data_IF_285064833263
#
_entry.id   IF_285064833263
#
_cell.length_a   1.000
_cell.length_b   1.000
_cell.length_c   1.000
_cell.angle_alpha   90.00
_cell.angle_beta   90.00
_cell.angle_gamma   90.00
#
_symmetry.space_group_name_H-M   'P 1'
#
loop_
_entity.id
_entity.type
_entity.pdbx_description
1 polymer ?
#
# COMPACT_ATOMS: atom_id res chain seq x y z
N UNK A 1 -31.33 -12.32 -17.59
CA UNK A 1 -29.69 -11.73 -17.42
C UNK A 1 -29.33 -10.22 -18.01
N UNK A 2 -29.57 -9.60 -17.34
CA UNK A 2 -29.42 -8.11 -17.55
C UNK A 2 -29.29 -7.14 -16.31
N UNK A 3 -30.11 -7.25 -15.32
CA UNK A 3 -30.01 -6.51 -14.59
C UNK A 3 -28.70 -6.84 -13.37
N UNK A 4 -28.26 -8.35 -13.12
CA UNK A 4 -26.51 -8.90 -12.52
C UNK A 4 -25.69 -8.11 -13.21
N UNK A 5 -25.74 -8.53 -14.24
CA UNK A 5 -24.36 -7.58 -15.47
C UNK A 5 -24.39 -5.56 -14.84
N UNK A 6 -25.68 -5.37 -14.68
CA UNK A 6 -25.33 -3.89 -15.00
C UNK A 6 -24.77 -3.61 -13.11
N UNK A 7 -25.20 -4.58 -11.81
CA UNK A 7 -25.04 -4.31 -10.98
C UNK A 7 -23.66 -4.73 -11.16
N UNK A 8 -22.92 -5.56 -11.59
CA UNK A 8 -21.45 -6.04 -11.65
C UNK A 8 -20.64 -5.01 -12.36
N UNK A 9 -20.79 -4.14 -13.52
CA UNK A 9 -20.58 -3.26 -14.13
C UNK A 9 -20.38 -1.64 -13.15
N UNK A 10 -21.52 -1.22 -12.49
CA UNK A 10 -21.85 -0.22 -11.24
C UNK A 10 -20.60 -0.47 -10.40
N UNK A 11 -20.18 -1.63 -9.86
CA UNK A 11 -19.39 -2.34 -8.55
C UNK A 11 -17.82 -2.39 -8.99
N UNK A 12 -17.58 -2.71 -10.63
CA UNK A 12 -16.22 -2.52 -10.81
C UNK A 12 -16.02 -1.63 -11.43
N UNK A 13 -17.35 -0.08 -11.80
CA UNK A 13 -16.80 1.16 -12.41
C UNK A 13 -17.03 1.66 -10.85
N UNK A 14 -17.55 1.76 -10.02
CA UNK A 14 -17.04 1.85 -8.31
C UNK A 14 -15.65 1.78 -7.97
N UNK A 15 -15.28 0.33 -8.01
CA UNK A 15 -14.15 0.01 -7.87
C UNK A 15 -12.95 0.41 -8.10
N UNK A 16 -12.73 0.72 -9.28
CA UNK A 16 -11.56 1.36 -10.57
C UNK A 16 -11.80 3.37 -10.49
N UNK A 17 -12.84 3.70 -10.51
CA UNK A 17 -13.27 4.80 -9.78
C UNK A 17 -12.66 5.29 -8.59
N UNK A 18 -12.59 4.79 -7.85
CA UNK A 18 -12.31 4.97 -6.05
C UNK A 18 -10.58 4.65 -5.95
N UNK A 19 -10.23 3.64 -6.90
CA UNK A 19 -8.48 3.02 -7.72
C UNK A 19 -8.35 2.10 -6.64
N UNK A 20 -9.56 1.58 -6.55
CA UNK A 20 -9.50 0.05 -5.85
C UNK A 20 -8.57 -0.92 -6.45
N UNK A 21 -7.44 -1.81 -6.24
CA UNK A 21 -6.58 -2.42 -6.88
C UNK A 21 -5.58 -1.75 -7.43
N UNK A 22 -5.23 -0.75 -7.74
CA UNK A 22 -4.06 0.04 -8.35
C UNK A 22 -3.11 -0.20 -6.96
N UNK A 23 -1.87 -0.12 -7.59
CA UNK A 23 -0.86 -0.50 -6.59
C UNK A 23 -0.68 0.52 -5.66
N UNK A 24 -0.80 2.10 -5.84
CA UNK A 24 -0.73 3.20 -4.59
C UNK A 24 -1.80 2.91 -4.03
N UNK A 25 -2.74 2.55 -4.01
CA UNK A 25 -4.01 2.28 -2.77
C UNK A 25 -3.29 0.73 -2.27
N UNK A 26 -3.01 -0.31 -3.03
CA UNK A 26 -2.33 -1.78 -2.05
C UNK A 26 -1.20 -0.99 -1.06
N UNK A 27 -0.15 0.30 -2.01
CA UNK A 27 0.91 0.13 -1.09
C UNK A 27 0.01 1.14 0.27
N UNK A 28 -0.79 2.14 0.18
CA UNK A 28 -1.01 2.99 1.25
C UNK A 28 -2.08 2.40 2.37
N UNK A 29 -2.86 0.81 2.13
CA UNK A 29 -3.58 0.37 2.76
C UNK A 29 -2.92 -0.44 3.52
N UNK A 30 -1.34 -0.68 3.57
CA UNK A 30 -0.29 -1.20 3.93
C UNK A 30 0.45 -0.34 4.94
N UNK A 31 0.83 0.77 4.31
CA UNK A 31 1.83 1.46 5.33
C UNK A 31 0.49 2.09 6.38
N UNK A 32 -0.86 2.45 6.13
CA UNK A 32 -1.77 2.14 6.91
C UNK A 32 -1.79 1.29 8.15
N UNK A 33 -1.68 0.05 7.48
CA UNK A 33 -1.84 -1.12 8.89
C UNK A 33 -0.36 -1.12 9.56
N UNK A 34 0.69 -0.80 8.80
CA UNK A 34 2.06 -0.97 9.36
C UNK A 34 1.85 0.33 10.16
N UNK A 35 1.65 1.48 10.22
CA UNK A 35 1.74 2.38 11.04
C UNK A 35 0.42 2.58 12.48
N UNK A 36 0.02 1.79 12.19
CA UNK A 36 -0.88 1.59 13.55
C UNK A 36 -0.01 0.95 14.47
N UNK A 37 1.35 0.00 14.06
CA UNK A 37 1.96 0.01 15.44
C UNK A 37 3.65 0.97 15.11
N UNK A 38 3.88 1.29 14.27
CA UNK A 38 4.52 1.73 13.62
C UNK A 38 4.61 3.23 13.04
N UNK A 39 4.27 4.73 13.41
CA UNK A 39 3.06 5.81 12.79
C UNK A 39 4.34 6.27 12.40
N UNK A 40 6.02 5.88 12.97
CA UNK A 40 7.30 6.85 11.88
C UNK A 40 6.53 6.25 10.37
N UNK A 41 6.57 5.66 9.89
CA UNK A 41 5.86 5.13 8.62
C UNK A 41 5.11 6.02 7.61
N UNK A 42 4.29 6.02 8.53
CA UNK A 42 3.02 7.12 7.97
C UNK A 42 3.73 8.58 7.78
N UNK A 43 5.30 9.13 8.05
CA UNK A 43 5.41 10.23 8.17
C UNK A 43 6.18 10.36 6.79
N UNK A 44 7.29 9.14 6.81
CA UNK A 44 8.18 8.34 5.42
C UNK A 44 7.13 9.05 4.56
N UNK A 45 6.19 7.88 4.39
CA UNK A 45 5.59 8.13 3.29
C UNK A 45 4.27 9.15 2.76
N UNK A 46 4.21 9.76 3.67
CA UNK A 46 3.44 11.36 3.49
C UNK A 46 4.82 12.23 2.70
N UNK A 47 5.82 12.37 3.37
CA UNK A 47 7.03 13.07 2.78
C UNK A 47 7.78 12.39 1.65
N UNK A 48 7.90 11.08 1.33
CA UNK A 48 8.39 10.18 0.35
C UNK A 48 7.57 9.52 -1.01
N UNK A 49 6.18 9.96 -0.73
CA UNK A 49 5.35 9.60 -1.38
C UNK A 49 5.76 8.55 -3.24
N UNK A 50 6.07 9.51 -4.05
CA UNK A 50 6.35 8.95 -4.49
C UNK A 50 7.49 7.88 -5.20
N UNK A 51 8.22 7.64 -4.18
CA UNK A 51 9.36 6.85 -3.91
C UNK A 51 8.99 5.54 -3.51
N UNK A 52 7.79 5.60 -2.91
CA UNK A 52 6.90 4.00 -2.14
C UNK A 52 5.70 3.86 -3.42
N UNK A 53 5.47 5.14 -4.33
CA UNK A 53 4.42 4.62 -4.96
C UNK A 53 5.01 4.33 -6.48
N UNK A 54 5.77 5.02 -6.73
CA UNK A 54 6.90 4.68 -7.89
C UNK A 54 7.59 3.16 -8.36
N UNK A 55 7.82 3.06 -9.62
CA UNK A 55 8.51 1.46 -10.02
C UNK A 55 9.75 1.12 -9.14
N UNK A 56 10.18 1.12 -7.27
CA UNK A 56 10.86 1.25 -7.00
C UNK A 56 10.99 -0.36 -6.55
N UNK A 57 12.47 -1.14 -5.78
CA UNK A 57 12.46 -2.10 -4.98
C UNK A 57 11.83 -1.26 -4.16
N UNK A 58 11.54 -0.50 -3.39
CA UNK A 58 11.01 -0.15 -1.86
C UNK A 58 9.35 -0.70 -2.18
N UNK A 59 9.07 -0.35 -3.23
CA UNK A 59 7.69 -0.39 -3.80
C UNK A 59 7.08 -2.21 -3.51
N UNK A 60 8.09 -2.36 -4.03
CA UNK A 60 7.99 -4.19 -4.10
C UNK A 60 8.29 -4.85 -3.33
N UNK A 61 9.04 -4.29 -2.43
CA UNK A 61 9.25 -5.47 -0.84
C UNK A 61 8.26 -4.65 -0.06
N UNK A 62 7.87 -3.19 0.39
CA UNK A 62 6.30 -3.30 0.77
C UNK A 62 5.42 -4.08 0.24
N UNK A 63 4.99 -4.06 -0.87
CA UNK A 63 3.74 -4.80 -1.11
C UNK A 63 4.04 -6.46 -1.37
N UNK A 64 5.31 -7.09 -0.99
CA UNK A 64 5.70 -8.83 -0.76
C UNK A 64 5.30 -8.88 0.80
N UNK A 65 5.84 -7.54 1.38
CA UNK A 65 5.71 -7.84 3.25
C UNK A 65 4.79 -8.85 3.54
N UNK A 66 5.42 -10.17 4.67
CA UNK A 66 4.19 -10.93 4.87
C UNK A 66 3.96 -9.59 6.59
N UNK A 67 2.74 -9.15 6.60
CA UNK A 67 2.01 -8.44 7.86
C UNK A 67 2.05 -9.27 9.28
N UNK A 68 2.13 -10.73 9.01
CA UNK A 68 2.16 -11.60 9.82
C UNK A 68 3.20 -11.75 10.62
N UNK A 69 4.56 -11.59 10.06
CA UNK A 69 5.94 -11.70 10.20
C UNK A 69 6.18 -10.56 11.09
N UNK A 70 6.41 -10.51 12.02
CA UNK A 70 7.12 -8.93 12.67
C UNK A 70 8.58 -8.65 12.57
N UNK A 71 9.30 -9.54 12.14
CA UNK A 71 10.46 -9.57 11.85
C UNK A 71 11.07 -9.14 10.74
N UNK A 72 9.98 -9.24 9.68
CA UNK A 72 9.97 -9.12 8.04
C UNK A 72 9.60 -7.55 8.24
N UNK A 73 8.56 -6.69 9.17
CA UNK A 73 8.45 -5.68 9.51
C UNK A 73 8.90 -4.66 9.64
N UNK A 74 9.90 -4.95 11.36
CA UNK A 74 11.06 -4.49 11.39
C UNK A 74 12.24 -4.15 10.80
N UNK A 75 12.63 -5.32 9.80
CA UNK A 75 13.66 -5.22 8.66
C UNK A 75 13.38 -4.44 7.93
N UNK A 76 11.79 -3.87 6.93
CA UNK A 76 11.53 -3.34 6.21
C UNK A 76 11.54 -1.87 6.87
N UNK A 77 11.32 -1.80 7.73
CA UNK A 77 10.94 -0.46 8.83
C UNK A 77 12.73 -0.06 8.99
N UNK A 78 13.47 -0.96 9.48
CA UNK A 78 14.82 -0.18 8.95
C UNK A 78 15.82 0.40 7.86
N UNK A 79 15.30 -0.53 6.73
CA UNK A 79 15.90 0.28 5.28
C UNK A 79 14.91 1.05 5.26
N UNK A 80 13.52 1.47 5.70
CA UNK A 80 13.19 3.01 5.09
C UNK A 80 13.60 4.14 5.94
N UNK A 81 14.43 3.68 6.95
CA UNK A 81 15.23 4.76 7.94
C UNK A 81 16.29 4.68 7.44
N UNK A 82 17.22 3.63 6.90
CA UNK A 82 18.35 4.07 6.84
C UNK A 82 17.88 4.73 5.29
N UNK A 83 16.81 4.39 4.45
CA UNK A 83 17.16 5.69 3.49
C UNK A 83 16.62 6.64 3.89
N UNK A 84 15.76 7.16 4.78
CA UNK A 84 14.89 8.10 4.30
C UNK A 84 15.31 9.01 6.08
N UNK A 85 16.40 8.47 7.09
CA UNK A 85 16.40 9.89 8.25
C UNK A 85 17.49 10.07 7.66
#
# INVERSE_FOLDING_TARGET
MLILDLLLDIIIGVYTSLGIGTKEYKINLKVEKISKAHPCLMNYYKKFQKEFEGETHLSRDLLALNLKKEVEVEQFLKVVKEKFD
#
